data_IF_023365025731
#
_entry.id   IF_023365025731
#
_cell.length_a   1.000
_cell.length_b   1.000
_cell.length_c   1.000
_cell.angle_alpha   90.00
_cell.angle_beta   90.00
_cell.angle_gamma   90.00
#
_symmetry.space_group_name_H-M   'P 1'
#
loop_
_entity.id
_entity.type
_entity.pdbx_description
1 polymer ?
#
# COMPACT_ATOMS: atom_id res chain seq x y z
N UNK A 1 16.10 -20.30 5.74
CA UNK A 1 14.30 -20.04 5.94
C UNK A 1 14.93 -18.31 6.25
N UNK A 2 13.56 -17.71 5.54
CA UNK A 2 13.43 -16.26 5.59
C UNK A 2 12.89 -16.19 6.75
N UNK A 3 12.85 -14.89 8.07
CA UNK A 3 12.41 -14.71 8.54
C UNK A 3 10.67 -13.69 8.30
N UNK A 4 10.61 -13.78 7.43
CA UNK A 4 9.48 -13.24 6.58
C UNK A 4 8.21 -14.12 6.18
N UNK A 5 6.95 -13.78 6.65
CA UNK A 5 5.81 -14.90 6.19
C UNK A 5 4.89 -14.40 4.54
N UNK A 6 5.38 -13.32 4.21
CA UNK A 6 4.78 -12.91 3.21
C UNK A 6 5.85 -11.72 2.42
N UNK A 7 5.79 -11.44 1.15
CA UNK A 7 6.45 -10.34 0.30
C UNK A 7 5.29 -9.76 0.02
N UNK A 8 5.50 -8.57 -0.23
CA UNK A 8 5.02 -7.21 -1.38
C UNK A 8 5.59 -6.05 -2.42
N UNK A 9 5.42 -5.56 -2.72
CA UNK A 9 5.87 -4.91 -3.92
C UNK A 9 4.97 -3.19 -3.79
N UNK A 10 5.91 -1.94 -3.02
CA UNK A 10 5.26 -0.93 -2.51
C UNK A 10 5.88 0.27 -3.10
N UNK A 11 5.15 1.37 -3.55
CA UNK A 11 5.61 2.82 -4.02
C UNK A 11 5.85 3.20 -2.33
N UNK A 12 7.03 3.49 -2.38
CA UNK A 12 7.57 4.08 -0.82
C UNK A 12 7.92 5.61 -1.17
N UNK A 13 7.61 6.62 -0.64
CA UNK A 13 7.56 8.10 -0.98
C UNK A 13 9.18 7.97 -0.63
N UNK A 14 9.85 9.22 -1.24
CA UNK A 14 11.62 9.53 -1.62
C UNK A 14 11.64 9.64 0.04
N UNK A 15 12.68 9.38 0.37
CA UNK A 15 13.54 9.61 1.70
C UNK A 15 13.48 10.85 1.81
N UNK A 16 13.22 11.37 3.24
CA UNK A 16 13.32 13.16 3.22
C UNK A 16 12.93 13.80 2.71
N UNK A 17 11.57 13.37 1.92
CA UNK A 17 10.54 13.79 0.90
C UNK A 17 9.24 14.73 2.12
N UNK A 18 8.69 15.63 1.80
CA UNK A 18 7.40 16.20 2.36
C UNK A 18 6.38 14.85 2.83
N UNK A 19 6.30 14.29 1.77
CA UNK A 19 5.05 13.44 1.94
C UNK A 19 5.58 12.05 2.99
N UNK A 20 7.07 11.89 2.45
CA UNK A 20 7.72 10.68 3.34
C UNK A 20 7.48 11.04 5.38
N UNK A 21 7.77 12.49 5.33
CA UNK A 21 8.03 13.14 6.54
C UNK A 21 6.13 13.05 6.91
N UNK A 22 5.53 13.60 6.23
CA UNK A 22 4.16 13.11 6.76
C UNK A 22 3.67 11.73 7.32
N UNK A 23 3.64 10.81 6.43
CA UNK A 23 3.10 9.77 6.45
C UNK A 23 3.96 8.96 7.41
N UNK A 24 5.03 9.22 7.87
CA UNK A 24 5.93 8.82 9.00
C UNK A 24 5.37 9.51 10.09
N UNK A 25 5.25 10.42 10.34
CA UNK A 25 4.51 11.41 11.57
C UNK A 25 3.12 11.22 11.66
N UNK A 26 2.41 11.14 10.56
CA UNK A 26 1.21 10.81 10.91
C UNK A 26 0.58 9.28 11.68
N UNK A 27 1.71 8.34 11.13
CA UNK A 27 1.46 7.05 11.12
C UNK A 27 2.02 6.57 12.69
N UNK A 28 2.93 7.38 13.11
CA UNK A 28 3.74 7.35 14.57
C UNK A 28 4.96 6.50 14.19
N UNK A 29 5.48 6.44 13.09
CA UNK A 29 6.41 5.64 12.79
C UNK A 29 7.98 6.20 13.60
N UNK A 30 8.48 7.97 13.05
CA UNK A 30 9.62 7.92 13.41
C UNK A 30 9.45 8.58 15.00
N UNK A 31 8.72 9.64 14.94
CA UNK A 31 8.23 10.55 16.12
C UNK A 31 7.10 9.80 17.19
N UNK A 32 6.81 8.36 17.27
CA UNK A 32 5.55 8.42 18.24
C UNK A 32 4.88 9.75 19.27
N UNK A 33 3.55 10.20 19.02
CA UNK A 33 2.88 11.00 19.65
C UNK A 33 3.39 12.28 19.40
N UNK A 34 3.96 12.44 18.08
CA UNK A 34 4.25 14.04 17.70
C UNK A 34 2.74 14.67 17.44
N UNK A 35 1.97 14.18 18.03
CA UNK A 35 0.20 15.21 17.41
C UNK A 35 -0.29 15.63 18.86
N UNK A 36 -0.94 16.82 19.09
CA UNK A 36 -1.41 17.67 20.23
C UNK A 36 -2.20 16.14 20.95
N UNK A 37 -2.15 16.00 22.42
CA UNK A 37 -2.36 15.59 23.21
C UNK A 37 -4.51 14.94 23.12
N UNK A 38 -4.94 15.87 22.85
CA UNK A 38 -6.60 15.85 22.11
C UNK A 38 -7.05 14.72 21.69
N UNK A 39 -6.49 14.42 20.34
CA UNK A 39 -6.76 13.96 19.30
C UNK A 39 -5.57 12.40 19.63
N UNK A 40 -5.44 12.32 20.00
CA UNK A 40 -3.99 11.42 20.09
C UNK A 40 -4.47 9.74 20.46
N UNK A 41 -5.44 9.71 21.57
CA UNK A 41 -6.12 8.32 21.55
C UNK A 41 -7.09 7.71 20.05
N UNK A 42 -8.09 9.03 19.68
CA UNK A 42 -8.38 9.01 18.81
C UNK A 42 -8.03 8.04 17.46
N UNK A 43 -6.57 9.20 17.37
CA UNK A 43 -6.10 8.82 15.91
C UNK A 43 -5.04 7.22 16.45
N UNK A 44 -4.98 7.38 17.52
CA UNK A 44 -3.46 5.95 17.38
C UNK A 44 -4.40 5.03 16.75
N UNK A 45 -6.04 4.82 17.67
CA UNK A 45 -7.11 3.81 17.10
C UNK A 45 -6.98 3.84 15.53
N UNK A 46 -7.53 4.69 14.86
CA UNK A 46 -7.53 4.92 13.55
C UNK A 46 -6.72 4.60 12.69
N UNK A 47 -4.98 4.67 12.95
CA UNK A 47 -3.90 3.99 12.44
C UNK A 47 -3.52 3.31 12.47
N UNK A 48 -4.04 2.34 13.57
CA UNK A 48 -3.65 0.65 13.83
C UNK A 48 -3.21 -0.40 12.82
N UNK A 49 -4.28 -0.08 11.75
CA UNK A 49 -3.97 -1.48 10.34
C UNK A 49 -2.63 -0.85 9.50
N UNK A 50 -3.17 0.31 9.21
CA UNK A 50 -1.88 1.63 8.10
C UNK A 50 -0.48 1.36 9.09
N UNK A 51 -0.53 1.68 10.04
CA UNK A 51 0.49 1.79 10.37
C UNK A 51 1.75 0.23 10.56
N UNK A 52 1.28 -1.03 10.49
CA UNK A 52 1.91 -2.08 10.60
C UNK A 52 2.78 -2.40 9.18
N UNK A 53 1.61 -1.93 7.74
CA UNK A 53 2.39 -2.09 6.83
C UNK A 53 3.39 -0.80 6.20
N UNK A 54 3.95 0.53 6.96
CA UNK A 54 4.02 1.24 6.73
C UNK A 54 3.26 2.81 5.87
N UNK A 55 3.95 3.63 5.56
CA UNK A 55 3.46 4.29 4.82
C UNK A 55 3.73 4.34 3.30
N UNK A 56 2.53 3.70 2.67
CA UNK A 56 3.09 3.32 1.36
C UNK A 56 2.19 2.93 0.14
N UNK A 57 1.91 3.20 -1.18
CA UNK A 57 1.05 2.38 -1.99
C UNK A 57 1.12 0.92 -2.57
N UNK A 58 0.42 0.26 -2.80
CA UNK A 58 0.69 -0.89 -2.80
C UNK A 58 0.62 -1.46 -4.36
N UNK A 59 1.76 -2.05 -4.81
CA UNK A 59 1.68 -2.15 -6.17
C UNK A 59 1.83 -3.73 -6.62
N UNK A 60 2.34 -4.72 -5.43
CA UNK A 60 1.80 -5.91 -5.73
C UNK A 60 1.07 -6.22 -4.27
N UNK A 61 0.19 -6.50 -3.78
CA UNK A 61 -0.30 -7.41 -2.64
C UNK A 61 0.27 -8.51 -1.99
N UNK A 62 0.69 -8.45 -0.48
CA UNK A 62 1.16 -9.52 0.49
C UNK A 62 0.97 -10.67 -0.22
N UNK A 63 2.22 -11.60 -0.68
CA UNK A 63 1.77 -12.95 -1.20
C UNK A 63 2.62 -13.95 -0.28
N UNK A 64 2.48 -15.20 0.09
CA UNK A 64 3.25 -15.89 0.69
C UNK A 64 4.26 -16.79 -0.60
N UNK A 65 5.70 -16.94 -0.15
CA UNK A 65 6.62 -17.08 -1.24
C UNK A 65 6.10 -19.19 -1.69
N UNK A 66 6.40 -19.56 -3.03
CA UNK A 66 6.14 -21.07 -2.95
C UNK A 66 7.55 -21.58 -2.12
N UNK A 67 6.80 -22.82 -1.84
CA UNK A 67 8.68 -23.75 -1.43
C UNK A 67 9.27 -24.15 -2.30
N UNK A 68 9.24 -23.95 -3.33
CA UNK A 68 10.20 -24.30 -5.11
C UNK A 68 10.77 -22.65 -5.29
N UNK A 69 11.09 -21.64 -4.80
CA UNK A 69 11.22 -20.58 -4.52
C UNK A 69 11.96 -20.05 -4.05
N UNK A 70 13.31 -19.14 -3.95
CA UNK A 70 13.96 -18.75 -3.01
C UNK A 70 13.88 -16.68 -3.08
N UNK A 71 13.94 -16.22 -1.78
CA UNK A 71 14.28 -14.52 -1.64
C UNK A 71 14.82 -14.27 -2.95
N UNK A 72 16.38 -14.29 -2.83
CA UNK A 72 17.50 -14.32 -3.38
C UNK A 72 16.92 -14.39 -5.45
N UNK A 73 16.42 -15.32 -5.73
CA UNK A 73 15.20 -15.02 -7.25
C UNK A 73 14.13 -13.84 -6.90
N UNK A 74 13.50 -14.02 -6.35
CA UNK A 74 12.24 -12.41 -6.04
C UNK A 74 13.24 -11.38 -6.11
N UNK A 75 14.20 -11.12 -5.39
CA UNK A 75 15.23 -9.93 -5.58
C UNK A 75 15.33 -9.82 -6.86
N UNK A 76 16.21 -10.75 -7.11
CA UNK A 76 16.36 -10.83 -8.78
C UNK A 76 15.32 -10.66 -9.96
N UNK A 77 14.89 -10.89 -10.17
CA UNK A 77 13.33 -10.70 -10.60
C UNK A 77 12.40 -9.34 -10.80
N UNK A 78 12.47 -8.79 -9.56
CA UNK A 78 11.71 -7.53 -8.71
C UNK A 78 13.04 -6.49 -9.12
N UNK A 79 14.46 -6.42 -9.07
CA UNK A 79 15.13 -5.78 -10.12
C UNK A 79 15.51 -5.95 -11.73
N UNK A 80 15.33 -6.89 -11.94
CA UNK A 80 15.14 -6.99 -13.73
C UNK A 80 14.00 -6.23 -13.97
N UNK A 81 12.82 -6.48 -13.48
CA UNK A 81 11.32 -5.65 -13.36
C UNK A 81 12.04 -3.93 -13.84
N UNK A 82 12.36 -3.37 -12.48
CA UNK A 82 12.71 -2.21 -12.32
C UNK A 82 13.33 -1.19 -13.61
N UNK A 83 14.78 -2.61 -13.50
CA UNK A 83 15.68 -2.24 -15.16
C UNK A 83 15.01 -1.36 -16.22
N UNK A 84 13.84 -2.17 -15.84
CA UNK A 84 13.22 -2.42 -17.65
C UNK A 84 12.16 -0.97 -17.65
N UNK A 85 11.77 -0.03 -16.74
CA UNK A 85 11.07 0.85 -16.51
C UNK A 85 11.58 1.99 -16.44
N UNK A 86 10.97 2.94 -17.15
CA UNK A 86 11.90 4.15 -16.74
C UNK A 86 11.39 5.06 -15.81
N UNK A 87 11.80 5.69 -14.85
CA UNK A 87 11.06 6.58 -13.70
C UNK A 87 10.33 7.78 -14.54
N UNK A 88 9.15 8.15 -13.58
CA UNK A 88 7.88 8.66 -14.40
C UNK A 88 7.62 9.64 -13.24
N UNK A 89 6.51 10.88 -13.47
CA UNK A 89 6.21 11.77 -12.46
C UNK A 89 4.42 11.18 -12.56
N UNK A 90 3.89 11.92 -11.19
CA UNK A 90 2.59 11.61 -10.92
C UNK A 90 2.32 12.47 -10.87
N UNK A 91 1.09 13.16 -10.95
CA UNK A 91 0.26 14.65 -11.28
C UNK A 91 -0.03 14.84 -10.06
N UNK A 92 0.16 14.14 -8.45
CA UNK A 92 -0.18 14.96 -7.30
C UNK A 92 -1.13 13.97 -6.91
N UNK A 93 -1.28 14.44 -5.39
CA UNK A 93 -2.03 13.98 -4.56
C UNK A 93 -3.14 14.87 -4.33
N UNK A 94 -4.41 13.86 -3.39
CA UNK A 94 -5.56 14.43 -3.04
C UNK A 94 -5.47 13.71 -1.91
N UNK A 95 -6.42 13.73 -0.83
CA UNK A 95 -7.43 13.57 0.31
C UNK A 95 -8.59 12.75 0.06
N UNK A 96 -8.54 11.31 -0.04
CA UNK A 96 -10.25 10.85 -0.78
C UNK A 96 -10.44 10.16 0.65
N UNK A 97 -12.18 9.62 0.24
CA UNK A 97 -12.77 8.64 0.98
C UNK A 97 -12.43 7.22 0.57
N UNK A 98 -12.14 6.26 0.68
CA UNK A 98 -12.11 4.95 -0.03
C UNK A 98 -13.06 4.10 1.15
N UNK A 99 -13.85 3.12 0.75
CA UNK A 99 -14.74 2.23 1.75
C UNK A 99 -15.06 2.78 3.21
N UNK A 100 -15.14 3.92 3.96
CA UNK A 100 -14.90 4.88 4.98
C UNK A 100 -13.49 4.91 5.71
N UNK A 101 -12.44 4.76 4.80
CA UNK A 101 -11.43 5.16 5.04
C UNK A 101 -10.64 6.34 4.53
N UNK A 102 -9.55 7.00 5.08
CA UNK A 102 -8.81 7.98 4.68
C UNK A 102 -7.91 7.35 3.88
N UNK A 103 -7.79 8.22 2.66
CA UNK A 103 -6.34 7.78 1.60
C UNK A 103 -5.86 9.00 0.98
N UNK A 104 -4.58 9.37 0.51
CA UNK A 104 -4.16 10.09 -0.72
C UNK A 104 -4.23 9.25 -2.02
N UNK A 105 -4.78 9.99 -3.00
CA UNK A 105 -5.30 9.01 -4.01
C UNK A 105 -4.33 10.29 -5.20
N UNK A 106 -4.24 9.78 -6.34
CA UNK A 106 -3.69 10.40 -7.50
C UNK A 106 -4.64 11.69 -7.65
N UNK A 107 -4.75 12.82 -7.95
CA UNK A 107 -5.23 13.46 -9.14
C UNK A 107 -6.28 13.89 -10.13
N UNK A 108 -5.27 12.69 -11.16
CA UNK A 108 -5.63 12.02 -12.45
C UNK A 108 -4.77 10.54 -12.43
N UNK A 109 -5.38 9.98 -12.79
CA UNK A 109 -5.22 8.58 -12.83
C UNK A 109 -3.42 8.55 -13.97
N UNK A 110 -2.96 7.59 -13.22
CA UNK A 110 -1.49 7.27 -14.25
C UNK A 110 -1.70 5.95 -14.88
N UNK A 111 -1.09 5.96 -16.42
CA UNK A 111 -1.49 4.45 -16.92
C UNK A 111 -0.11 3.96 -16.81
N UNK A 112 0.86 4.97 -16.06
CA UNK A 112 2.53 4.64 -15.75
C UNK A 112 2.54 3.55 -14.65
N UNK A 113 1.44 4.05 -13.57
CA UNK A 113 1.41 3.82 -12.53
C UNK A 113 0.78 2.06 -12.25
N UNK A 114 -0.50 2.44 -13.23
CA UNK A 114 -0.90 1.03 -13.51
C UNK A 114 -0.04 -0.34 -14.17
N UNK A 115 0.52 0.69 -15.33
CA UNK A 115 1.56 -0.78 -16.06
C UNK A 115 2.48 -1.30 -15.08
N UNK A 116 3.72 -0.18 -14.28
CA UNK A 116 3.91 -0.72 -13.17
C UNK A 116 3.59 -1.76 -12.24
N UNK A 117 2.62 -1.19 -11.89
CA UNK A 117 1.77 -2.33 -10.94
C UNK A 117 1.12 -4.00 -11.23
N UNK A 118 1.39 -3.87 -13.05
CA UNK A 118 0.52 -4.33 -14.02
C UNK A 118 1.76 -5.69 -14.31
N UNK A 119 3.09 -4.98 -14.01
CA UNK A 119 4.61 -5.76 -14.43
C UNK A 119 4.61 -6.28 -13.48
N UNK A 120 4.78 -5.97 -11.81
CA UNK A 120 4.91 -6.74 -10.96
C UNK A 120 4.04 -7.57 -10.38
N UNK A 121 2.34 -7.88 -11.01
CA UNK A 121 2.03 -8.57 -10.50
C UNK A 121 1.87 -10.02 -11.64
N UNK A 122 2.17 -9.61 -12.79
CA UNK A 122 2.38 -10.82 -13.59
C UNK A 122 3.98 -11.48 -13.32
N UNK A 123 4.68 -10.66 -13.60
CA UNK A 123 6.08 -11.29 -13.28
C UNK A 123 6.49 -12.23 -12.44
N UNK A 124 6.16 -11.74 -11.33
CA UNK A 124 5.81 -12.13 -9.69
C UNK A 124 4.82 -12.99 -9.50
N UNK A 125 4.07 -13.65 -10.42
CA UNK A 125 3.17 -14.69 -9.76
C UNK A 125 3.51 -15.62 -9.93
N UNK A 126 5.05 -16.00 -10.77
CA UNK A 126 5.50 -17.98 -10.52
C UNK A 126 5.92 -17.90 -9.28
N UNK A 127 6.34 -16.71 -8.27
CA UNK A 127 6.82 -16.71 -6.99
C UNK A 127 5.74 -17.06 -5.55
N UNK A 128 4.25 -16.69 -6.27
CA UNK A 128 3.43 -16.68 -4.85
C UNK A 128 2.94 -18.03 -4.87
N UNK A 129 2.56 -18.45 -3.72
CA UNK A 129 1.95 -19.70 -3.23
C UNK A 129 1.24 -19.74 -3.95
N UNK A 130 -0.31 -20.79 -3.76
CA UNK A 130 -1.54 -20.37 -3.95
C UNK A 130 -2.18 -19.84 -2.66
N UNK A 131 -3.17 -19.31 -2.63
CA UNK A 131 -4.10 -19.28 -1.48
C UNK A 131 -4.90 -20.43 -1.02
N UNK A 132 -4.81 -20.37 0.01
CA UNK A 132 -6.06 -21.45 0.78
C UNK A 132 -7.12 -21.23 0.55
N UNK A 133 -7.92 -22.41 0.57
CA UNK A 133 -9.69 -21.76 0.81
C UNK A 133 -10.11 -21.20 1.64
N UNK A 134 -9.70 -21.04 3.13
CA UNK A 134 -9.74 -20.30 3.95
C UNK A 134 -10.05 -18.59 3.44
N UNK A 135 -8.23 -18.49 3.02
CA UNK A 135 -8.07 -16.88 2.82
C UNK A 135 -9.11 -16.74 1.06
N UNK A 136 -9.21 -17.12 0.33
CA UNK A 136 -10.17 -16.91 -0.57
C UNK A 136 -11.61 -16.67 0.26
N UNK A 137 -12.22 -17.87 1.31
CA UNK A 137 -13.19 -17.60 1.56
C UNK A 137 -13.19 -16.18 2.78
N UNK A 138 -12.13 -15.58 3.16
CA UNK A 138 -12.29 -14.11 3.73
C UNK A 138 -11.87 -12.98 2.76
N UNK A 139 -11.61 -13.45 1.94
CA UNK A 139 -11.74 -12.48 0.59
C UNK A 139 -12.80 -12.29 -0.46
N UNK A 140 -13.84 -13.12 -0.62
CA UNK A 140 -14.76 -13.12 -0.98
C UNK A 140 -16.07 -12.82 -0.18
N UNK A 141 -15.86 -12.70 1.30
CA UNK A 141 -16.65 -12.08 2.05
C UNK A 141 -16.95 -10.39 2.75
N UNK A 142 -15.77 -9.94 1.15
CA UNK A 142 -16.37 -8.57 0.76
C UNK A 142 -17.15 -8.50 -0.57
N UNK A 143 -17.85 -9.21 -0.53
CA UNK A 143 -18.84 -9.09 -1.63
C UNK A 143 -18.32 -8.69 -3.22
N UNK A 144 -17.18 -9.21 -3.66
CA UNK A 144 -16.72 -9.51 -4.78
C UNK A 144 -17.49 -9.26 -5.85
N UNK A 145 -17.04 -8.36 -6.86
CA UNK A 145 -17.53 -8.59 -8.58
C UNK A 145 -17.30 -9.78 -9.35
N UNK A 146 -17.64 -9.99 -9.78
CA UNK A 146 -17.28 -11.50 -11.03
C UNK A 146 -15.62 -11.27 -11.35
N UNK A 147 -15.47 -9.73 -11.87
CA UNK A 147 -14.10 -9.84 -12.24
C UNK A 147 -13.05 -9.10 -11.19
N UNK A 148 -13.38 -9.57 -10.00
CA UNK A 148 -12.35 -9.09 -8.71
C UNK A 148 -12.34 -10.72 -8.51
N UNK A 149 -12.99 -10.84 -8.09
CA UNK A 149 -13.36 -13.01 -7.64
C UNK A 149 -12.28 -13.00 -8.98
N UNK A 150 -12.63 -13.34 -10.40
CA UNK A 150 -11.49 -13.79 -11.14
C UNK A 150 -9.78 -13.38 -10.64
N UNK A 151 -9.44 -11.94 -10.74
CA UNK A 151 -8.51 -11.80 -10.53
C UNK A 151 -7.82 -12.15 -9.07
N UNK A 152 -8.73 -12.57 -8.02
CA UNK A 152 -8.80 -13.30 -6.52
C UNK A 152 -8.01 -14.54 -6.92
N UNK A 153 -8.43 -15.21 -8.14
CA UNK A 153 -8.19 -16.62 -8.21
C UNK A 153 -7.00 -16.37 -9.10
N UNK A 154 -7.05 -16.00 -10.11
CA UNK A 154 -5.76 -15.84 -10.99
C UNK A 154 -4.52 -15.27 -10.25
N UNK A 155 -4.40 -13.93 -9.69
CA UNK A 155 -3.28 -13.31 -9.08
C UNK A 155 -3.46 -13.28 -7.72
N UNK A 156 -4.06 -13.95 -6.88
CA UNK A 156 -4.38 -13.78 -5.59
C UNK A 156 -4.72 -12.65 -4.80
N UNK A 157 -4.97 -11.83 -5.69
CA UNK A 157 -5.56 -10.35 -5.27
C UNK A 157 -7.01 -9.82 -5.80
N UNK A 158 -7.63 -9.23 -5.46
CA UNK A 158 -9.22 -9.07 -6.12
C UNK A 158 -8.56 -7.08 -7.25
N UNK A 159 -8.06 -6.66 -6.34
CA UNK A 159 -7.82 -5.44 -7.06
C UNK A 159 -6.35 -4.89 -7.39
N UNK A 160 -6.40 -6.22 -8.93
CA UNK A 160 -5.24 -5.63 -9.03
C UNK A 160 -5.50 -5.67 -11.35
N UNK A 161 -4.78 -5.32 -12.06
CA UNK A 161 -5.10 -4.84 -13.25
C UNK A 161 -6.52 -3.80 -13.65
N UNK A 162 -7.43 -4.02 -14.53
CA UNK A 162 -8.32 -2.99 -14.53
C UNK A 162 -8.73 -2.61 -13.14
N UNK A 163 -8.90 -3.41 -12.01
CA UNK A 163 -9.33 -2.80 -10.63
C UNK A 163 -8.13 -2.46 -9.79
N UNK A 164 -7.31 -2.16 -10.09
CA UNK A 164 -5.86 -1.41 -9.55
C UNK A 164 -6.28 0.37 -9.28
N UNK A 165 -6.33 0.52 -8.41
CA UNK A 165 -6.91 1.78 -7.81
C UNK A 165 -5.48 2.26 -6.83
N UNK A 166 -3.95 3.10 -7.22
CA UNK A 166 -3.12 3.72 -6.67
C UNK A 166 -4.06 4.71 -5.35
N UNK A 167 -3.35 3.99 -4.08
CA UNK A 167 -4.23 4.87 -3.01
C UNK A 167 -2.85 4.86 -1.90
N UNK A 168 -2.68 5.39 -0.94
CA UNK A 168 -1.92 5.69 0.34
C UNK A 168 -2.55 5.87 1.24
N UNK A 169 -2.98 4.70 2.25
CA UNK A 169 -3.60 4.63 3.34
C UNK A 169 -3.67 5.20 4.33
N UNK A 170 -4.39 6.32 4.85
CA UNK A 170 -4.14 7.15 6.06
C UNK A 170 -4.79 6.29 6.98
N UNK A 171 -6.33 5.89 7.36
CA UNK A 171 -6.50 5.25 8.10
C UNK A 171 -7.51 3.89 8.17
N UNK A 172 -7.57 3.30 9.07
CA UNK A 172 -8.73 2.12 9.00
C UNK A 172 -10.13 2.47 8.53
N UNK A 173 -10.64 1.62 7.82
CA UNK A 173 -11.98 1.83 8.16
C UNK A 173 -13.14 2.99 9.85
N UNK A 174 -13.36 3.99 9.43
CA UNK A 174 -14.24 4.90 10.40
C UNK A 174 -15.47 4.38 10.28
N UNK A 175 -16.51 4.98 11.39
CA UNK A 175 -17.66 5.67 11.52
C UNK A 175 -17.79 7.28 11.00
N UNK A 176 -18.54 7.33 10.95
CA UNK A 176 -18.92 9.07 9.84
C UNK A 176 -18.43 10.02 11.19
N UNK A 177 -18.82 9.98 12.43
CA UNK A 177 -17.97 10.74 13.45
C UNK A 177 -16.75 11.34 13.16
N UNK A 178 -15.50 9.80 13.46
CA UNK A 178 -14.53 9.63 13.62
C UNK A 178 -13.91 9.95 12.41
N UNK A 179 -14.51 10.02 10.94
CA UNK A 179 -14.03 10.23 9.69
C UNK A 179 -14.03 11.57 9.36
N UNK A 180 -15.04 12.24 9.35
CA UNK A 180 -15.28 13.33 9.57
C UNK A 180 -13.97 14.71 10.18
N UNK A 181 -13.80 13.89 11.70
CA UNK A 181 -12.90 14.51 12.54
C UNK A 181 -11.30 13.79 12.12
N UNK A 182 -11.45 13.02 11.63
CA UNK A 182 -9.79 12.73 11.19
C UNK A 182 -9.61 13.40 9.41
N UNK A 183 -10.67 13.84 8.73
CA UNK A 183 -10.26 13.80 7.54
C UNK A 183 -10.16 15.79 7.84
N UNK A 184 -10.69 16.51 8.60
CA UNK A 184 -10.42 18.20 9.46
C UNK A 184 -8.64 18.45 9.59
N UNK A 185 -8.67 17.15 10.95
CA UNK A 185 -6.81 16.88 11.53
C UNK A 185 -6.06 17.07 10.08
N UNK A 186 -6.27 16.02 9.05
CA UNK A 186 -5.56 15.68 7.92
C UNK A 186 -5.74 16.97 7.06
N UNK A 187 -6.08 18.41 6.67
CA UNK A 187 -6.49 18.69 5.69
C UNK A 187 -5.68 20.07 6.53
N UNK A 188 -5.29 19.90 7.66
CA UNK A 188 -4.51 20.97 8.47
C UNK A 188 -3.57 20.30 8.28
N UNK A 189 -2.94 19.10 8.64
CA UNK A 189 -1.69 18.64 8.38
C UNK A 189 -0.93 18.44 7.04
N UNK A 190 -1.65 18.41 6.17
CA UNK A 190 -1.14 18.13 4.56
C UNK A 190 -0.83 19.38 3.66
N UNK A 191 0.39 19.62 3.55
CA UNK A 191 0.77 20.69 3.02
C UNK A 191 0.73 20.53 1.53
N UNK A 192 0.82 21.89 0.55
CA UNK A 192 0.81 21.92 -0.40
C UNK A 192 1.71 20.65 -1.40
N UNK A 193 3.13 21.07 -0.76
CA UNK A 193 4.32 20.31 -0.34
C UNK A 193 4.21 18.45 -0.63
N UNK A 194 3.20 18.10 0.17
CA UNK A 194 3.23 17.07 0.74
C UNK A 194 2.28 16.25 -0.37
N UNK A 195 1.33 17.41 -1.16
CA UNK A 195 0.62 16.68 -2.29
C UNK A 195 1.36 17.33 -3.74
N UNK A 196 1.84 17.41 -3.94
CA UNK A 196 2.89 18.04 -5.09
C UNK A 196 3.34 16.51 -5.71
N UNK A 197 3.52 17.29 -6.98
CA UNK A 197 3.74 15.85 -8.02
C UNK A 197 4.98 14.87 -7.77
N UNK A 198 4.50 13.72 -7.72
CA UNK A 198 6.28 12.67 -7.18
C UNK A 198 6.35 12.05 -8.47
N UNK A 199 8.02 12.00 -7.81
CA UNK A 199 8.45 11.02 -9.06
C UNK A 199 8.21 9.29 -8.30
N UNK A 200 8.15 8.30 -9.38
CA UNK A 200 8.72 7.19 -9.12
C UNK A 200 9.94 6.30 -10.33
N UNK A 201 11.15 6.61 -9.22
CA UNK A 201 12.06 6.02 -9.82
C UNK A 201 12.97 4.93 -8.99
N UNK A 202 12.05 4.54 -7.25
CA UNK A 202 12.29 3.17 -7.11
C UNK A 202 11.06 2.88 -6.46
N UNK A 203 11.02 1.65 -5.89
CA UNK A 203 9.56 0.73 -4.93
C UNK A 203 10.86 -0.26 -4.70
N UNK A 204 9.96 -0.58 -2.87
CA UNK A 204 10.02 -1.69 -1.86
C UNK A 204 9.36 -2.76 -2.22
N UNK A 205 10.73 -3.86 -1.90
CA UNK A 205 10.00 -4.98 -1.78
C UNK A 205 10.30 -5.27 -0.74
N UNK A 206 9.27 -5.77 0.53
CA UNK A 206 9.45 -5.48 1.73
C UNK A 206 9.10 -6.59 2.25
N UNK A 207 9.26 -7.61 3.31
CA UNK A 207 8.69 -8.58 3.85
C UNK A 207 8.01 -8.40 5.17
N UNK A 208 6.88 -9.39 5.31
CA UNK A 208 6.28 -9.48 6.91
C UNK A 208 6.74 -9.97 7.58
N UNK A 209 7.32 -9.57 9.07
CA UNK A 209 7.90 -10.20 9.91
C UNK A 209 6.90 -10.94 10.77
N UNK A 210 7.22 -11.68 11.58
CA UNK A 210 6.50 -12.50 12.47
C UNK A 210 5.39 -11.74 13.07
N UNK A 211 5.65 -10.75 13.58
CA UNK A 211 5.08 -10.01 14.46
C UNK A 211 3.58 -9.03 13.65
N UNK A 212 3.75 -9.82 12.61
CA UNK A 212 3.14 -9.11 11.25
C UNK A 212 3.61 -7.54 10.71
N UNK A 213 4.29 -6.96 10.85
CA UNK A 213 5.19 -5.47 10.40
C UNK A 213 5.57 -5.88 9.44
N UNK A 214 5.75 -4.94 8.24
CA UNK A 214 6.55 -4.63 7.19
C UNK A 214 7.43 -3.61 7.28
N UNK A 215 8.74 -4.73 6.39
CA UNK A 215 9.98 -3.94 6.67
C UNK A 215 11.02 -4.29 4.73
#
# INVERSE_FOLDING_TARGET
MTDYRRFAIYFIPKTGSPLQKFGDKWLDIVQPNAFPNKDKIKRTNWIKIPKKYGFHGTLKAPFRLRSDKNLDDLIISSKNICKSIKSFSLSGLKLSIIENALALTLINNSSSMSALSNQFVIQLDKFRAPLSKEEISVKRSRNLTAKQDYNLLHWGYPYVMEQFYFHLTLTNTLDEENLNLAKEILREELTEDCLAPQTVDEVGLVGEQINGDFK
#
